data_IF_955163608360
#
_entry.id   IF_955163608360
#
_cell.length_a   1.000
_cell.length_b   1.000
_cell.length_c   1.000
_cell.angle_alpha   90.00
_cell.angle_beta   90.00
_cell.angle_gamma   90.00
#
_symmetry.space_group_name_H-M   'P 1'
#
loop_
_entity.id
_entity.type
_entity.pdbx_description
1 polymer ?
#
# COMPACT_ATOMS: atom_id res chain seq x y z
N UNK A 1 18.36 5.57 -24.63
CA UNK A 1 18.23 6.68 -23.56
C UNK A 1 18.62 5.92 -22.79
N UNK A 2 20.31 5.73 -21.62
CA UNK A 2 20.11 5.04 -20.69
C UNK A 2 19.65 5.86 -19.62
N UNK A 3 18.74 5.04 -18.86
CA UNK A 3 18.01 5.81 -17.46
C UNK A 3 19.41 5.09 -16.55
N UNK A 4 19.09 6.34 -16.08
CA UNK A 4 20.25 6.28 -14.83
C UNK A 4 19.79 6.16 -13.74
N UNK A 5 20.71 5.34 -12.91
CA UNK A 5 20.05 4.76 -11.62
C UNK A 5 19.10 5.98 -11.00
N UNK A 6 19.85 6.76 -10.80
CA UNK A 6 19.11 7.68 -9.82
C UNK A 6 18.02 8.45 -10.36
N UNK A 7 17.47 8.16 -11.25
CA UNK A 7 16.22 8.60 -12.29
C UNK A 7 15.14 7.26 -11.82
N UNK A 8 15.82 6.05 -11.53
CA UNK A 8 14.76 4.63 -11.24
C UNK A 8 14.61 4.75 -9.89
N UNK A 9 15.40 5.54 -9.00
CA UNK A 9 15.52 5.70 -7.80
C UNK A 9 14.34 6.66 -7.70
N UNK A 10 14.13 7.98 -8.02
CA UNK A 10 13.33 9.09 -7.98
C UNK A 10 11.86 8.45 -8.65
N UNK A 11 12.33 7.76 -9.81
CA UNK A 11 10.53 7.43 -10.27
C UNK A 11 10.55 6.62 -9.16
N UNK A 12 10.83 5.68 -8.66
CA UNK A 12 10.54 4.87 -7.69
C UNK A 12 9.84 5.73 -6.15
N UNK A 13 10.39 6.18 -5.77
CA UNK A 13 10.11 7.09 -4.95
C UNK A 13 8.71 8.14 -5.05
N UNK A 14 8.66 8.48 -6.32
CA UNK A 14 7.42 9.12 -6.41
C UNK A 14 6.09 8.58 -7.06
N UNK A 15 5.71 6.85 -7.26
CA UNK A 15 5.02 6.41 -7.14
C UNK A 15 4.66 5.91 -5.81
N UNK A 16 5.45 5.17 -4.77
CA UNK A 16 5.63 5.37 -3.55
C UNK A 16 4.86 6.16 -2.52
N UNK A 17 5.50 7.48 -2.10
CA UNK A 17 4.56 8.80 -2.07
C UNK A 17 2.88 9.31 -2.62
N UNK A 18 3.17 9.09 -3.93
CA UNK A 18 1.55 8.86 -4.38
C UNK A 18 0.70 7.55 -3.73
N UNK A 19 1.60 6.79 -3.43
CA UNK A 19 0.44 5.56 -2.89
C UNK A 19 0.46 5.40 -1.53
N UNK A 20 1.50 6.29 -0.83
CA UNK A 20 0.87 6.79 0.30
C UNK A 20 -0.06 7.77 0.89
N UNK A 21 -0.07 8.49 -0.02
CA UNK A 21 -0.74 9.69 0.45
C UNK A 21 -1.97 8.94 0.04
N UNK A 22 -2.20 8.18 -1.21
CA UNK A 22 -3.78 7.43 -1.37
C UNK A 22 -4.67 7.11 -0.16
N UNK A 23 -3.06 6.07 0.43
CA UNK A 23 -3.54 5.44 1.35
C UNK A 23 -3.74 6.37 2.91
N UNK A 24 -3.12 7.02 2.94
CA UNK A 24 -3.49 7.84 4.57
C UNK A 24 -4.97 8.79 4.24
N UNK A 25 -4.87 9.02 2.90
CA UNK A 25 -6.79 10.08 2.59
C UNK A 25 -7.78 8.39 2.81
N UNK A 26 -7.40 6.96 2.47
CA UNK A 26 -8.64 5.97 2.36
C UNK A 26 -8.24 6.13 3.81
N UNK A 27 -7.55 5.47 5.25
CA UNK A 27 -7.71 5.20 5.86
C UNK A 27 -8.49 6.50 6.90
N UNK A 28 -7.80 7.84 6.88
CA UNK A 28 -8.39 8.71 7.74
C UNK A 28 -9.83 9.30 7.56
N UNK A 29 -10.12 8.93 6.11
CA UNK A 29 -11.54 9.02 5.91
C UNK A 29 -12.81 8.59 6.56
N UNK A 30 -14.00 9.62 7.03
CA UNK A 30 -14.59 10.14 8.05
C UNK A 30 -14.15 9.64 9.51
N UNK A 31 -12.59 10.07 9.56
CA UNK A 31 -12.03 10.48 11.10
C UNK A 31 -12.13 11.72 11.49
N UNK A 32 -12.46 12.59 10.80
CA UNK A 32 -12.79 14.18 11.03
C UNK A 32 -13.94 14.47 9.86
N UNK A 33 -14.79 15.35 10.19
CA UNK A 33 -15.75 16.05 9.50
C UNK A 33 -15.12 17.57 8.37
N UNK A 34 -13.87 17.34 8.02
CA UNK A 34 -12.80 18.22 6.98
C UNK A 34 -13.11 17.78 5.63
N UNK A 35 -12.90 18.76 5.16
CA UNK A 35 -12.66 18.49 3.69
C UNK A 35 -11.07 17.73 3.64
N UNK A 36 -10.84 16.88 2.73
CA UNK A 36 -11.49 16.04 2.16
C UNK A 36 -11.85 15.15 2.38
N UNK A 37 -11.73 14.41 3.88
CA UNK A 37 -11.77 13.09 4.47
C UNK A 37 -13.75 13.27 4.57
N UNK A 38 -14.34 14.36 5.07
CA UNK A 38 -15.71 13.64 5.04
C UNK A 38 -16.73 13.55 3.61
N UNK A 39 -15.85 13.00 2.66
CA UNK A 39 -16.50 12.38 1.22
C UNK A 39 -16.19 11.40 1.12
N UNK A 40 -14.77 10.67 1.69
CA UNK A 40 -14.53 9.41 2.00
C UNK A 40 -15.00 8.37 2.71
N UNK A 41 -16.06 7.23 2.27
CA UNK A 41 -16.76 6.69 2.64
C UNK A 41 -16.67 4.95 2.00
N UNK A 42 -16.95 3.85 2.51
CA UNK A 42 -16.62 2.60 2.03
C UNK A 42 -17.87 1.95 1.84
N UNK A 43 -19.28 2.31 2.41
CA UNK A 43 -20.54 1.36 1.59
C UNK A 43 -21.34 3.22 2.70
N UNK A 44 -22.53 3.42 1.57
CA UNK A 44 -23.65 4.14 1.86
C UNK A 44 -24.65 3.30 1.97
N UNK A 45 -25.71 3.55 2.74
CA UNK A 45 -27.20 2.36 2.39
C UNK A 45 -28.23 3.17 3.13
N UNK A 46 -29.02 3.37 2.59
CA UNK A 46 -30.76 3.89 3.14
C UNK A 46 -30.79 3.40 4.44
N UNK A 47 -31.22 3.66 5.25
CA UNK A 47 -31.12 3.17 6.72
C UNK A 47 -32.81 3.74 7.56
N UNK A 48 -33.07 4.93 6.45
CA UNK A 48 -34.80 5.18 6.92
C UNK A 48 -35.80 4.10 7.74
N UNK A 49 -35.68 3.21 7.49
CA UNK A 49 -36.19 2.07 7.74
C UNK A 49 -36.11 1.36 9.16
N UNK A 50 -34.84 1.74 9.74
CA UNK A 50 -34.61 1.17 10.93
C UNK A 50 -34.06 1.88 11.64
N UNK A 51 -35.07 0.77 12.92
CA UNK A 51 -35.33 1.79 14.37
C UNK A 51 -33.89 2.55 15.14
N UNK A 52 -33.93 4.22 14.92
CA UNK A 52 -33.04 4.98 15.77
C UNK A 52 -31.63 5.51 14.58
N UNK A 53 -32.11 4.14 13.37
CA UNK A 53 -30.89 4.97 12.29
C UNK A 53 -30.78 6.52 11.60
N UNK A 54 -29.96 7.00 11.02
CA UNK A 54 -30.39 8.02 10.41
C UNK A 54 -30.63 7.91 8.97
N UNK A 55 -31.45 8.54 8.31
CA UNK A 55 -32.10 8.52 7.11
C UNK A 55 -30.74 7.62 6.04
N UNK A 56 -29.29 8.27 6.06
CA UNK A 56 -28.53 7.72 4.93
C UNK A 56 -27.57 7.17 6.00
N UNK A 57 -26.65 6.30 5.84
CA UNK A 57 -25.67 5.90 6.54
C UNK A 57 -24.32 5.39 5.89
N UNK A 58 -23.54 5.57 6.46
CA UNK A 58 -21.76 5.66 5.80
C UNK A 58 -20.97 4.69 6.80
N UNK A 59 -20.25 4.24 6.29
CA UNK A 59 -19.27 3.48 7.03
C UNK A 59 -17.95 3.70 6.49
N UNK A 60 -17.15 4.01 7.22
CA UNK A 60 -15.67 3.99 7.45
C UNK A 60 -14.69 3.43 8.50
N UNK A 61 -13.43 3.67 8.70
CA UNK A 61 -12.41 2.30 9.08
C UNK A 61 -12.53 3.57 10.51
N UNK A 62 -13.31 4.47 11.36
CA UNK A 62 -13.82 4.95 12.60
C UNK A 62 -14.62 5.69 13.17
N UNK A 63 -15.98 5.34 12.31
CA UNK A 63 -17.13 5.80 12.84
C UNK A 63 -18.53 5.19 11.67
N UNK A 64 -19.85 4.87 12.12
CA UNK A 64 -20.85 5.01 11.04
C UNK A 64 -21.18 6.51 11.08
N UNK A 65 -21.17 7.40 9.87
CA UNK A 65 -21.66 8.56 9.83
C UNK A 65 -23.21 8.60 9.25
N UNK A 66 -23.78 9.45 9.48
CA UNK A 66 -24.99 10.12 9.15
C UNK A 66 -24.44 11.19 7.89
N UNK A 67 -25.36 11.27 6.77
CA UNK A 67 -25.06 12.24 5.94
C UNK A 67 -25.92 13.78 6.12
N UNK A 68 -24.77 15.02 5.78
CA UNK A 68 -26.06 15.95 6.24
C UNK A 68 -26.26 16.55 5.06
N UNK A 69 -27.24 17.45 4.75
CA UNK A 69 -27.96 18.67 3.62
C UNK A 69 -26.92 18.71 2.71
N UNK A 70 -25.90 19.01 3.15
CA UNK A 70 -24.35 18.84 1.84
C UNK A 70 -23.69 17.64 1.00
N UNK A 71 -24.87 16.83 1.85
CA UNK A 71 -24.10 15.02 1.20
C UNK A 71 -22.93 14.90 1.41
N UNK A 72 -22.32 15.61 2.75
CA UNK A 72 -20.82 15.10 3.38
C UNK A 72 -21.69 14.12 4.41
N UNK A 73 -20.44 13.55 4.79
CA UNK A 73 -20.31 12.61 5.97
C UNK A 73 -20.42 13.44 7.60
N UNK A 74 -20.97 13.43 8.22
CA UNK A 74 -21.68 13.90 9.78
C UNK A 74 -21.07 12.43 10.41
N UNK A 75 -19.70 12.60 11.01
CA UNK A 75 -19.45 11.60 11.94
C UNK A 75 -19.37 11.96 13.50
N UNK A 76 -20.13 10.99 14.62
CA UNK A 76 -19.32 11.43 15.95
C UNK A 76 -18.26 11.38 16.26
N UNK A 77 -18.13 10.86 17.57
CA UNK A 77 -16.82 10.50 17.63
C UNK A 77 -16.18 8.98 17.43
N UNK A 78 -14.83 8.99 17.01
CA UNK A 78 -14.02 8.35 16.29
C UNK A 78 -13.77 7.49 16.83
N UNK A 79 -13.79 5.91 16.56
CA UNK A 79 -13.16 4.78 17.00
C UNK A 79 -12.66 4.01 16.43
N UNK A 80 -11.26 3.69 16.40
CA UNK A 80 -10.33 2.87 16.03
C UNK A 80 -10.99 1.80 15.67
N UNK A 81 -10.86 0.92 14.16
CA UNK A 81 -11.35 -0.34 13.80
C UNK A 81 -12.82 -0.61 13.92
N UNK A 82 -13.72 0.55 13.42
CA UNK A 82 -15.16 0.08 13.74
C UNK A 82 -15.50 -0.79 12.94
N UNK A 83 -16.54 -1.77 13.13
CA UNK A 83 -16.68 -3.06 12.39
C UNK A 83 -17.40 -2.98 11.80
N UNK A 84 -17.66 -3.45 10.46
CA UNK A 84 -19.05 -3.04 9.58
C UNK A 84 -19.95 -4.41 10.42
N UNK A 85 -20.94 -4.76 10.90
CA UNK A 85 -21.64 -5.49 11.93
C UNK A 85 -23.18 -4.44 12.16
N UNK A 86 -24.17 -4.54 11.44
CA UNK A 86 -25.42 -3.90 10.94
C UNK A 86 -25.79 -3.81 12.36
N UNK A 87 -26.18 -5.40 13.05
CA UNK A 87 -26.96 -5.78 14.02
C UNK A 87 -26.50 -5.30 15.78
N UNK A 88 -25.37 -5.15 15.53
CA UNK A 88 -24.01 -4.62 17.06
C UNK A 88 -24.26 -3.26 17.50
N UNK A 89 -24.50 -3.31 18.77
CA UNK A 89 -24.37 -2.33 19.51
C UNK A 89 -23.58 -0.93 18.82
N UNK A 90 -22.47 -1.32 18.31
CA UNK A 90 -21.98 -0.34 17.92
C UNK A 90 -22.42 0.51 16.66
N UNK A 91 -23.20 -0.30 15.80
CA UNK A 91 -23.99 -0.14 14.61
C UNK A 91 -25.27 0.41 14.54
N UNK A 92 -26.38 -0.49 14.57
CA UNK A 92 -27.75 0.25 14.88
C UNK A 92 -28.25 -0.08 16.15
N UNK A 93 -27.64 -1.32 17.06
CA UNK A 93 -28.52 -2.30 17.91
C UNK A 93 -29.72 -2.60 18.00
N UNK A 94 -30.54 -3.04 16.70
CA UNK A 94 -31.37 -3.57 16.22
C UNK A 94 -31.74 -4.97 15.12
N UNK A 95 -32.13 -5.98 15.06
CA UNK A 95 -32.52 -6.53 14.38
C UNK A 95 -33.58 -6.22 13.39
N UNK A 96 -34.22 -5.27 13.62
CA UNK A 96 -35.58 -4.43 13.17
C UNK A 96 -35.18 -4.41 11.77
N UNK A 97 -35.61 -5.25 10.35
CA UNK A 97 -35.29 -4.42 8.98
C UNK A 97 -34.14 -4.12 8.75
N UNK A 98 -33.17 -4.83 9.54
CA UNK A 98 -31.72 -5.55 9.02
C UNK A 98 -31.98 -6.57 8.17
N UNK A 99 -30.65 -6.58 6.64
CA UNK A 99 -30.93 -8.25 5.55
C UNK A 99 -31.12 -9.06 6.84
N UNK A 100 -31.33 -10.16 6.91
CA UNK A 100 -31.07 -11.78 7.48
C UNK A 100 -29.86 -12.18 7.33
N UNK A 101 -28.61 -11.90 6.55
CA UNK A 101 -27.54 -12.20 6.21
C UNK A 101 -26.49 -11.67 6.85
N UNK A 102 -26.49 -10.76 7.86
CA UNK A 102 -26.13 -9.96 8.75
C UNK A 102 -25.94 -10.56 10.12
N UNK A 103 -27.83 -11.06 10.45
CA UNK A 103 -28.46 -11.82 11.82
C UNK A 103 -27.07 -12.73 11.78
N UNK A 104 -26.83 -13.34 13.19
CA UNK A 104 -26.15 -14.35 13.63
C UNK A 104 -24.70 -15.24 13.26
N UNK A 105 -24.28 -14.19 12.03
CA UNK A 105 -22.87 -14.32 11.51
C UNK A 105 -21.96 -13.32 12.08
N UNK A 106 -20.42 -13.70 12.65
CA UNK A 106 -19.36 -12.99 12.58
C UNK A 106 -18.71 -12.66 11.53
N UNK A 107 -19.00 -13.41 10.28
CA UNK A 107 -17.95 -12.86 8.88
C UNK A 107 -18.10 -11.59 8.66
N UNK A 108 -18.92 -10.76 9.03
CA UNK A 108 -18.73 -9.42 8.59
C UNK A 108 -18.07 -8.82 9.49
N UNK A 109 -18.48 -8.68 10.85
CA UNK A 109 -17.14 -8.38 11.92
C UNK A 109 -16.00 -8.68 11.55
N UNK A 110 -15.95 -9.99 12.00
CA UNK A 110 -14.24 -10.55 11.69
C UNK A 110 -13.45 -9.84 10.23
N UNK A 111 -14.09 -9.83 9.54
CA UNK A 111 -13.49 -9.76 7.88
C UNK A 111 -13.68 -7.95 7.95
N UNK A 112 -14.23 -7.19 8.77
CA UNK A 112 -14.14 -5.83 8.88
C UNK A 112 -12.99 -5.51 9.43
N UNK A 113 -12.95 -6.06 10.88
CA UNK A 113 -11.76 -5.89 11.56
C UNK A 113 -10.38 -5.96 10.92
N UNK A 114 -10.13 -7.27 10.44
CA UNK A 114 -8.72 -7.60 9.92
C UNK A 114 -8.08 -6.73 8.99
N UNK A 115 -9.18 -6.02 8.31
CA UNK A 115 -8.62 -4.95 7.25
C UNK A 115 -8.29 -3.68 7.66
N UNK A 116 -8.63 -3.40 9.30
CA UNK A 116 -7.65 -2.08 9.79
C UNK A 116 -6.21 -2.71 10.14
N UNK A 117 -5.93 -3.44 11.11
CA UNK A 117 -4.34 -3.68 11.14
C UNK A 117 -3.62 -4.21 10.13
N UNK A 118 -4.07 -5.14 9.16
CA UNK A 118 -3.44 -5.25 7.70
C UNK A 118 -3.26 -3.65 6.61
N UNK A 119 -4.24 -2.73 6.88
CA UNK A 119 -3.94 -1.39 6.02
C UNK A 119 -2.77 -0.53 6.91
N UNK A 120 -2.75 -0.76 8.63
CA UNK A 120 -1.74 0.15 9.32
C UNK A 120 -0.15 -0.56 9.07
N UNK A 121 0.00 -2.56 8.31
CA UNK A 121 1.31 -2.71 8.65
C UNK A 121 1.67 -2.29 7.36
N UNK A 122 0.49 -2.36 6.47
CA UNK A 122 0.72 -1.97 4.88
C UNK A 122 1.43 -0.21 4.97
N UNK A 123 0.59 0.74 5.55
CA UNK A 123 1.29 2.04 5.53
C UNK A 123 2.22 2.08 6.43
N UNK A 124 2.71 1.38 7.18
CA UNK A 124 4.01 0.84 7.83
C UNK A 124 5.08 0.71 7.16
N UNK A 125 4.74 -0.45 6.53
CA UNK A 125 5.94 -0.76 5.36
C UNK A 125 6.39 -0.04 4.12
N UNK A 126 5.43 0.59 3.62
CA UNK A 126 5.29 1.84 2.44
C UNK A 126 6.12 3.05 2.80
N UNK A 127 5.97 3.68 4.08
CA UNK A 127 6.86 4.52 4.65
C UNK A 127 8.32 4.44 4.89
N UNK A 128 8.34 3.03 5.70
CA UNK A 128 9.28 2.67 5.50
C UNK A 128 10.22 2.58 3.90
N UNK A 129 9.76 1.77 3.25
CA UNK A 129 10.30 2.11 1.58
C UNK A 129 10.44 3.36 1.00
N UNK A 130 9.36 4.47 1.61
CA UNK A 130 9.88 5.33 0.99
C UNK A 130 11.03 6.44 1.62
N UNK A 131 11.40 6.39 2.89
CA UNK A 131 12.86 6.38 3.67
C UNK A 131 14.19 5.43 3.32
N UNK A 132 13.75 4.76 2.26
CA UNK A 132 14.48 3.71 2.53
C UNK A 132 14.43 4.10 0.61
N UNK A 133 14.08 4.68 0.01
CA UNK A 133 13.85 5.03 -1.35
C UNK A 133 15.03 6.47 -1.73
N UNK A 134 15.02 7.20 -0.73
CA UNK A 134 16.40 8.27 -1.05
C UNK A 134 17.50 7.24 -0.59
N UNK A 135 17.87 6.35 -0.26
CA UNK A 135 19.27 5.60 0.10
C UNK A 135 19.27 4.94 -1.37
N UNK A 136 18.11 4.28 -2.37
CA UNK A 136 17.91 4.03 -3.59
C UNK A 136 18.80 4.78 -4.19
N UNK A 137 18.52 5.57 -4.66
CA UNK A 137 19.08 6.93 -5.22
C UNK A 137 20.97 7.01 -5.36
N UNK A 138 21.36 6.62 -4.21
CA UNK A 138 22.75 6.25 -3.53
C UNK A 138 23.13 5.33 -3.54
N UNK A 139 22.45 4.37 -3.46
CA UNK A 139 23.03 2.90 -2.78
C UNK A 139 22.50 2.07 -3.42
N UNK A 140 23.32 0.46 -4.03
CA UNK A 140 22.67 -0.45 -4.90
C UNK A 140 21.66 -1.45 -3.06
N UNK A 141 22.34 -1.47 -2.55
CA UNK A 141 21.81 -1.97 -1.50
C UNK A 141 20.72 -1.29 -0.65
N UNK A 142 20.20 0.19 -0.85
CA UNK A 142 18.94 0.60 -0.48
C UNK A 142 18.17 0.13 -1.93
N UNK A 143 18.75 -0.04 -2.84
CA UNK A 143 17.12 -0.60 -3.75
C UNK A 143 16.76 -1.18 -3.41
N UNK A 144 17.19 -2.76 -3.25
CA UNK A 144 16.81 -3.58 -2.77
C UNK A 144 16.25 -3.71 -1.44
N UNK A 145 16.76 -3.26 -0.47
CA UNK A 145 15.97 -2.87 0.94
C UNK A 145 14.29 -2.38 0.77
N UNK A 146 14.75 -0.94 0.09
CA UNK A 146 13.38 -0.22 -0.85
C UNK A 146 12.60 -1.45 -1.56
N UNK A 147 13.07 -2.27 -2.52
CA UNK A 147 12.09 -2.78 -3.40
C UNK A 147 11.34 -4.19 -2.05
N UNK A 148 11.92 -4.46 -1.29
CA UNK A 148 11.54 -5.59 -0.55
C UNK A 148 10.73 -5.29 0.64
N UNK A 149 10.95 -3.63 1.20
CA UNK A 149 9.57 -3.33 1.97
C UNK A 149 8.20 -2.61 1.40
N UNK A 150 8.87 -1.93 0.12
CA UNK A 150 7.85 -2.42 -1.08
C UNK A 150 6.85 -3.38 -1.09
N UNK A 151 7.43 -4.42 -1.53
CA UNK A 151 6.34 -5.97 -1.74
C UNK A 151 5.43 -6.15 -0.52
N UNK A 152 6.61 -6.34 1.31
CA UNK A 152 5.91 -6.46 1.96
C UNK A 152 4.43 -5.08 2.30
N UNK A 153 4.52 -4.13 1.62
CA UNK A 153 3.35 -2.97 2.16
C UNK A 153 2.45 -3.43 0.72
N UNK A 154 2.72 -4.17 -0.35
CA UNK A 154 2.01 -4.58 -1.58
C UNK A 154 0.87 -5.35 -0.81
N UNK A 155 1.52 -6.47 -0.68
CA UNK A 155 1.34 -7.78 -0.08
C UNK A 155 -0.18 -7.16 0.81
N UNK A 156 0.46 -6.57 2.32
CA UNK A 156 -0.70 -6.83 2.81
C UNK A 156 -1.94 -5.23 2.48
N UNK A 157 -1.32 -4.55 1.23
CA UNK A 157 -2.44 -3.58 0.90
C UNK A 157 -3.20 -4.78 0.16
N UNK A 158 -2.64 -5.02 -1.25
CA UNK A 158 -3.37 -6.44 -1.46
C UNK A 158 -5.14 -6.99 -0.44
N UNK A 159 -4.22 -7.64 0.04
CA UNK A 159 -5.41 -8.51 1.35
C UNK A 159 -5.89 -7.38 1.50
N UNK A 160 -6.00 -6.52 2.24
CA UNK A 160 -6.78 -4.98 3.08
C UNK A 160 -7.63 -5.07 1.75
N UNK A 161 -7.43 -4.29 0.44
CA UNK A 161 -8.38 -4.02 -0.81
C UNK A 161 -8.87 -5.16 -0.90
N UNK A 162 -8.93 -6.35 -1.36
CA UNK A 162 -9.37 -7.87 -1.31
C UNK A 162 -10.32 -7.56 -0.43
N UNK A 163 -10.19 -8.03 0.94
CA UNK A 163 -10.80 -7.55 2.15
C UNK A 163 -11.90 -6.75 1.84
N UNK A 164 -11.52 -5.85 1.81
CA UNK A 164 -12.30 -4.21 2.10
C UNK A 164 -13.79 -4.94 0.66
N UNK A 165 -13.05 -5.03 -0.73
CA UNK A 165 -13.97 -5.32 -1.60
C UNK A 165 -15.05 -6.42 -1.54
N UNK A 166 -14.40 -7.68 -1.15
CA UNK A 166 -15.54 -8.29 -0.59
C UNK A 166 -16.21 -7.96 0.37
N UNK A 167 -16.41 -7.45 1.29
CA UNK A 167 -17.28 -6.96 2.85
C UNK A 167 -18.11 -6.12 2.09
N UNK A 168 -17.70 -5.22 1.74
CA UNK A 168 -18.73 -3.94 1.48
C UNK A 168 -19.62 -4.19 0.04
N UNK A 169 -18.71 -4.89 -0.75
CA UNK A 169 -19.83 -5.48 -2.08
C UNK A 169 -21.21 -6.77 -2.02
N UNK A 170 -20.47 -7.56 -0.71
CA UNK A 170 -21.78 -8.21 -0.48
C UNK A 170 -22.66 -7.34 0.77
N UNK A 171 -22.00 -6.26 1.50
CA UNK A 171 -22.60 -5.70 2.39
C UNK A 171 -23.64 -4.92 1.44
N UNK A 172 -23.42 -4.14 0.01
CA UNK A 172 -24.18 -3.69 -0.73
C UNK A 172 -25.35 -4.25 -1.18
N UNK A 173 -24.99 -5.53 -1.79
CA UNK A 173 -25.79 -6.51 -2.17
C UNK A 173 -26.47 -6.99 -1.85
N UNK A 174 -26.42 -7.31 -0.08
CA UNK A 174 -27.83 -7.46 1.23
C UNK A 174 -28.44 -6.82 1.29
N UNK A 175 -28.06 -4.97 1.47
CA UNK A 175 -28.99 -4.23 1.80
C UNK A 175 -30.13 -3.74 0.06
N UNK A 176 -29.40 -4.00 -0.81
CA UNK A 176 -29.94 -3.75 -1.97
C UNK A 176 -31.01 -4.92 -2.59
N UNK A 177 -30.92 -6.00 -1.28
CA UNK A 177 -31.89 -7.30 -1.25
C UNK A 177 -32.87 -7.33 -0.80
N UNK A 178 -33.19 -6.43 0.38
CA UNK A 178 -33.36 -6.11 1.25
C UNK A 178 -34.58 -4.87 0.81
N UNK A 179 -34.14 -4.47 -0.56
CA UNK A 179 -34.72 -3.66 -0.77
C UNK A 179 -34.67 -2.14 -0.07
N UNK A 180 -33.20 -1.81 0.77
CA UNK A 180 -32.63 -0.30 1.03
C UNK A 180 -31.46 -0.27 -0.20
N UNK A 181 -32.10 1.00 -0.92
CA UNK A 181 -30.82 1.42 -1.68
C UNK A 181 -29.67 1.31 -1.24
N UNK A 182 -28.65 1.13 -1.71
CA UNK A 182 -27.05 1.09 -0.93
C UNK A 182 -25.87 1.42 -2.11
N UNK A 183 -24.82 1.77 -2.00
CA UNK A 183 -23.91 2.30 -2.91
C UNK A 183 -22.40 1.87 -1.96
N UNK A 184 -21.63 1.81 -3.32
CA UNK A 184 -20.19 1.92 -3.17
C UNK A 184 -19.21 3.28 -2.52
N UNK A 185 -18.65 3.28 -2.07
CA UNK A 185 -17.70 5.01 -2.18
C UNK A 185 -16.59 4.65 -2.98
N UNK A 186 -17.09 5.26 -4.28
CA UNK A 186 -16.22 5.41 -5.59
C UNK A 186 -14.95 5.89 -5.32
N UNK A 187 -14.60 6.65 -4.41
CA UNK A 187 -13.49 7.51 -4.09
C UNK A 187 -12.45 6.54 -3.01
N UNK A 188 -12.90 6.11 -1.79
CA UNK A 188 -12.64 4.72 -1.40
C UNK A 188 -11.41 4.01 -1.91
N UNK A 189 -12.76 3.62 -2.67
CA UNK A 189 -12.19 2.23 -3.79
C UNK A 189 -11.05 2.41 -5.08
N UNK A 190 -11.49 3.64 -5.36
CA UNK A 190 -10.29 4.72 -6.37
C UNK A 190 -8.90 4.47 -5.62
N UNK A 191 -9.12 5.01 -4.35
CA UNK A 191 -7.45 5.30 -3.40
C UNK A 191 -7.21 3.97 -3.31
N UNK A 192 -7.44 3.19 -3.01
CA UNK A 192 -6.91 1.17 -2.55
C UNK A 192 -6.32 0.75 -4.08
N UNK A 193 -7.16 1.02 -4.99
CA UNK A 193 -6.75 -0.22 -6.01
C UNK A 193 -6.01 0.82 -6.66
N UNK A 194 -5.89 1.80 -7.01
CA UNK A 194 -4.87 2.82 -7.02
C UNK A 194 -3.58 3.10 -6.45
N UNK A 195 -3.45 2.69 -5.11
CA UNK A 195 -2.43 2.60 -4.27
C UNK A 195 -1.60 1.48 -4.69
N UNK A 196 -2.74 0.43 -4.57
CA UNK A 196 -2.16 -1.41 -4.63
C UNK A 196 -1.15 -1.31 -6.24
N UNK A 197 -1.64 -0.78 -6.60
CA UNK A 197 -1.13 -0.37 -8.59
C UNK A 197 0.12 0.37 -8.38
N UNK A 198 0.29 1.31 -7.55
CA UNK A 198 1.10 2.57 -7.72
C UNK A 198 2.48 1.72 -6.72
N UNK A 199 1.94 0.96 -5.89
CA UNK A 199 3.35 0.27 -4.76
C UNK A 199 3.55 -0.69 -5.78
N UNK A 200 3.11 -1.64 -6.38
CA UNK A 200 3.76 -2.83 -7.72
C UNK A 200 4.64 -2.06 -8.31
N UNK A 201 4.07 -1.31 -8.81
CA UNK A 201 5.15 -0.18 -9.99
C UNK A 201 6.17 0.12 -9.48
N UNK A 202 6.06 0.54 -8.09
CA UNK A 202 7.34 1.26 -7.22
C UNK A 202 8.22 0.16 -7.31
N UNK A 203 8.05 -0.85 -6.82
CA UNK A 203 8.69 -2.68 -6.28
C UNK A 203 9.30 -2.80 -7.27
N UNK A 204 8.43 -2.98 -8.69
CA UNK A 204 9.55 -2.96 -10.02
C UNK A 204 10.33 -2.19 -10.21
N UNK A 205 10.10 -0.71 -10.20
CA UNK A 205 11.50 0.05 -10.29
C UNK A 205 12.57 0.38 -9.50
N UNK A 206 12.09 -0.18 -8.26
CA UNK A 206 13.39 -0.44 -7.26
C UNK A 206 14.33 -1.82 -7.78
N UNK A 207 13.47 -2.60 -8.03
CA UNK A 207 14.29 -3.86 -8.56
C UNK A 207 14.99 -3.44 -9.64
N UNK A 208 14.42 -2.70 -10.89
CA UNK A 208 15.41 -2.45 -12.03
C UNK A 208 16.30 -1.89 -11.53
N UNK A 209 16.22 -0.83 -10.21
CA UNK A 209 17.72 0.33 -10.12
C UNK A 209 18.38 -0.41 -9.47
N UNK A 210 18.38 -1.27 -8.81
CA UNK A 210 19.28 -2.54 -8.38
C UNK A 210 19.80 -3.61 -9.39
N UNK A 211 19.02 -3.69 -10.40
CA UNK A 211 19.94 -4.92 -11.57
C UNK A 211 20.62 -3.50 -11.94
N UNK A 212 20.07 -3.18 -12.46
CA UNK A 212 21.30 -1.99 -13.51
C UNK A 212 22.66 -1.46 -13.04
N UNK A 213 22.43 -1.66 -11.88
CA UNK A 213 24.58 -1.08 -11.06
C UNK A 213 25.05 -2.54 -11.24
N UNK A 214 24.41 -3.69 -11.30
CA UNK A 214 25.13 -5.15 -11.73
C UNK A 214 25.63 -5.02 -13.05
N UNK A 215 25.52 -4.62 -14.15
CA UNK A 215 26.14 -4.74 -15.15
C UNK A 215 27.38 -3.77 -14.90
N UNK A 216 27.87 -2.83 -14.80
CA UNK A 216 28.95 -1.65 -14.43
C UNK A 216 29.85 -2.41 -14.05
N UNK A 217 29.63 -2.74 -12.49
CA UNK A 217 30.21 -3.56 -11.69
C UNK A 217 31.25 -4.94 -12.08
N UNK A 218 30.64 -5.78 -12.82
CA UNK A 218 30.78 -6.77 -13.86
C UNK A 218 31.95 -6.29 -14.86
N UNK A 219 31.64 -5.37 -15.54
CA UNK A 219 32.64 -4.62 -16.52
C UNK A 219 34.09 -4.40 -16.34
N UNK A 220 34.06 -3.41 -14.94
CA UNK A 220 35.35 -2.68 -14.44
C UNK A 220 36.18 -4.07 -13.73
N UNK A 221 35.27 -5.26 -13.55
CA UNK A 221 36.24 -6.18 -13.15
C UNK A 221 37.46 -7.41 -13.72
N UNK A 222 36.19 -7.54 -15.45
CA UNK A 222 36.82 -8.14 -16.22
C UNK A 222 37.99 -7.69 -17.00
N UNK A 223 38.27 -6.11 -16.78
CA UNK A 223 39.39 -5.49 -17.43
C UNK A 223 40.26 -5.56 -16.62
N UNK A 224 40.35 -5.33 -15.35
CA UNK A 224 41.43 -5.29 -14.56
C UNK A 224 42.19 -7.00 -14.29
N UNK A 225 41.35 -7.58 -14.54
CA UNK A 225 41.95 -8.81 -14.30
C UNK A 225 42.70 -9.57 -15.89
N UNK A 226 42.46 -9.10 -16.80
CA UNK A 226 43.11 -9.14 -18.25
C UNK A 226 44.64 -8.24 -17.76
N UNK A 227 44.56 -7.72 -17.16
CA UNK A 227 46.37 -6.52 -17.46
C UNK A 227 46.94 -7.13 -16.35
N UNK A 228 46.74 -8.08 -15.48
CA UNK A 228 47.43 -8.74 -14.26
C UNK A 228 48.28 -9.88 -14.90
N UNK A 229 47.66 -10.34 -15.77
CA UNK A 229 48.48 -12.05 -16.20
C UNK A 229 48.91 -11.51 -17.15
N UNK A 230 50.00 -10.74 -17.70
CA UNK A 230 51.46 -10.45 -18.96
C UNK A 230 52.11 -9.65 -18.03
N UNK A 231 51.93 -9.04 -16.46
CA UNK A 231 53.16 -8.16 -16.39
C UNK A 231 54.50 -9.26 -15.41
N UNK A 232 53.70 -10.24 -15.55
CA UNK A 232 54.93 -11.42 -14.81
C UNK A 232 56.24 -12.20 -15.15
N UNK A 233 56.23 -12.33 -16.55
CA UNK A 233 57.09 -12.66 -17.47
C UNK A 233 58.10 -12.11 -17.66
N UNK A 234 58.80 -11.21 -17.21
CA UNK A 234 60.23 -10.75 -18.11
C UNK A 234 60.58 -9.69 -16.92
N UNK A 235 61.52 -10.66 -16.44
CA UNK A 235 62.49 -10.04 -15.52
C UNK A 235 63.22 -11.44 -14.28
N UNK A 236 64.36 -12.09 -15.38
CA UNK A 236 64.90 -13.12 -14.73
C UNK A 236 65.67 -13.73 -15.92
N UNK A 237 66.44 -12.89 -16.90
CA UNK A 237 67.91 -13.99 -17.53
C UNK A 237 68.22 -12.49 -17.82
N UNK A 238 69.33 -12.11 -17.16
CA UNK A 238 70.73 -11.37 -18.07
C UNK A 238 71.32 -11.01 -16.65
N UNK A 239 72.41 -12.07 -15.92
CA UNK A 239 73.36 -12.44 -15.07
C UNK A 239 73.94 -13.17 -14.59
N UNK A 240 74.88 -13.87 -15.89
CA UNK A 240 76.43 -14.62 -15.63
C UNK A 240 77.07 -14.12 -16.43
N UNK A 241 77.99 -14.15 -16.54
CA UNK A 241 79.53 -14.15 -16.90
C UNK A 241 79.90 -12.80 -17.24
N UNK A 242 80.86 -12.33 -16.19
CA UNK A 242 82.52 -12.38 -16.16
C UNK A 242 83.30 -12.22 -14.76
N UNK A 243 83.71 -13.33 -14.78
CA UNK A 243 85.12 -13.67 -13.99
C UNK A 243 85.80 -14.79 -14.38
N UNK A 244 86.72 -14.52 -15.11
CA UNK A 244 87.47 -15.36 -15.23
C UNK A 244 88.68 -14.73 -17.01
N UNK A 245 89.95 -13.75 -16.08
CA UNK A 245 91.13 -13.96 -16.63
C UNK A 245 92.18 -12.51 -16.68
N UNK A 246 93.31 -12.98 -15.82
CA UNK A 246 94.59 -12.49 -15.20
C UNK A 246 94.81 -11.77 -14.33
#
# INVERSE_FOLDING_TARGET
MTISRAGLGLLGLFFTASALLLMFLAFLGGARNSNPLNRIYWLQADTSNIPGAPALSRWTYWNLCAVNDKGHNACGKSYADYPFDPPSHRNFGTTTNIPSAFIGTNHYFLTSRFMFPFHIIALFFATCSLFTGFLAMCTRIGSFVSALSAYIALTFQVITTCLMTAVYVQGRNKFNANGQTSRLGVKAFAFMWTSTALLFLAGVIYCMGGAVGRKESGYSGREQRRRGFFSSHRSGSLRSNKETAA
#
